data_IF_459262885154
#
_entry.id   IF_459262885154
#
_cell.length_a   1.000
_cell.length_b   1.000
_cell.length_c   1.000
_cell.angle_alpha   90.00
_cell.angle_beta   90.00
_cell.angle_gamma   90.00
#
_symmetry.space_group_name_H-M   'P 1'
#
loop_
_entity.id
_entity.type
_entity.pdbx_description
1 polymer ?
#
# COMPACT_ATOMS: atom_id res chain seq x y z
N UNK A 1 7.91 1.31 6.21
CA UNK A 1 8.53 2.31 6.71
C UNK A 1 7.49 3.52 6.99
N UNK A 2 7.84 4.19 7.81
CA UNK A 2 7.02 5.33 8.70
C UNK A 2 7.40 6.45 7.99
N UNK A 3 8.21 6.77 6.98
CA UNK A 3 8.11 8.47 6.47
C UNK A 3 9.17 7.81 5.33
N UNK A 4 9.01 9.12 4.31
CA UNK A 4 9.16 8.80 2.93
C UNK A 4 10.76 9.13 2.68
N UNK A 5 11.78 8.48 2.02
CA UNK A 5 13.05 9.08 1.72
C UNK A 5 13.15 9.66 0.60
N UNK A 6 13.77 10.77 0.61
CA UNK A 6 14.16 11.28 -0.68
C UNK A 6 15.28 11.06 -1.55
N UNK A 7 14.60 10.77 -2.87
CA UNK A 7 15.47 10.04 -3.73
C UNK A 7 15.98 11.22 -5.02
N UNK A 8 17.22 11.56 -4.82
CA UNK A 8 17.68 12.82 -6.21
C UNK A 8 17.74 12.76 -7.39
N UNK A 9 18.16 13.74 -8.70
CA UNK A 9 18.57 13.25 -9.37
C UNK A 9 17.17 12.82 -10.61
N UNK A 10 15.39 12.66 -9.86
CA UNK A 10 14.87 12.23 -10.70
C UNK A 10 14.44 13.51 -11.28
N UNK A 11 13.70 12.80 -12.80
CA UNK A 11 13.31 14.57 -13.48
C UNK A 11 12.14 15.16 -13.60
N UNK A 12 11.04 14.23 -12.55
CA UNK A 12 10.04 14.84 -12.57
C UNK A 12 9.73 14.19 -10.82
N UNK A 13 8.45 14.46 -10.10
CA UNK A 13 8.51 13.76 -8.65
C UNK A 13 6.88 13.77 -8.87
N UNK A 14 5.92 13.00 -8.28
CA UNK A 14 4.66 12.70 -8.86
C UNK A 14 4.31 12.38 -6.98
N UNK A 15 3.76 13.00 -6.47
CA UNK A 15 2.87 12.91 -4.97
C UNK A 15 1.82 12.24 -4.91
N UNK A 16 1.50 11.22 -4.42
CA UNK A 16 -0.36 10.70 -4.46
C UNK A 16 -0.62 10.62 -2.54
N UNK A 17 -1.30 11.31 -1.93
CA UNK A 17 -1.71 10.95 -0.82
C UNK A 17 -2.99 11.46 -0.42
N UNK A 18 -3.63 11.05 0.81
CA UNK A 18 -4.75 11.72 1.01
C UNK A 18 -4.45 12.85 2.33
N UNK A 19 -5.47 13.54 2.40
CA UNK A 19 -5.41 14.57 3.98
C UNK A 19 -4.04 14.20 4.92
N UNK A 20 -4.07 12.98 5.35
CA UNK A 20 -3.11 12.43 6.13
C UNK A 20 -1.47 12.30 5.85
N UNK A 21 -1.64 11.74 4.86
CA UNK A 21 -0.57 10.83 4.25
C UNK A 21 0.34 12.20 3.82
N UNK A 22 -0.07 13.23 3.23
CA UNK A 22 0.61 14.10 3.23
C UNK A 22 1.41 15.14 3.74
N UNK A 23 1.33 14.77 4.94
CA UNK A 23 1.98 14.65 6.19
C UNK A 23 3.21 14.30 6.12
N UNK A 24 3.48 12.80 6.21
CA UNK A 24 3.99 11.98 5.69
C UNK A 24 5.12 12.00 4.48
N UNK A 25 4.80 12.72 3.92
CA UNK A 25 5.49 13.32 2.33
C UNK A 25 6.13 14.51 2.54
N UNK A 26 5.70 15.29 3.49
CA UNK A 26 5.96 16.75 3.84
C UNK A 26 7.69 17.48 3.68
N UNK A 27 8.73 16.31 4.08
CA UNK A 27 10.16 16.42 4.13
C UNK A 27 10.18 16.34 2.76
N UNK A 28 9.77 15.25 1.86
CA UNK A 28 10.17 14.80 0.77
C UNK A 28 9.80 16.27 -0.09
N UNK A 29 8.73 16.38 -0.41
CA UNK A 29 8.25 17.68 -1.17
C UNK A 29 8.94 19.05 -1.16
N UNK A 30 9.24 19.26 0.59
CA UNK A 30 10.01 20.34 0.68
C UNK A 30 11.54 20.15 0.03
N UNK A 31 11.95 18.76 0.24
CA UNK A 31 13.76 18.83 -0.45
C UNK A 31 13.44 18.60 -2.53
N UNK A 32 11.92 18.34 -2.63
CA UNK A 32 11.99 18.53 -4.03
C UNK A 32 11.63 20.19 -4.62
N UNK A 33 11.21 20.88 -3.90
CA UNK A 33 11.27 22.32 -4.00
C UNK A 33 12.53 22.87 -3.96
N UNK A 34 13.00 22.71 -3.24
CA UNK A 34 14.59 23.24 -3.04
C UNK A 34 15.33 22.92 -4.09
N UNK A 35 15.38 21.67 -4.51
CA UNK A 35 16.50 21.22 -6.16
C UNK A 35 15.77 21.44 -6.67
N UNK A 36 14.58 22.36 -6.99
CA UNK A 36 14.11 23.18 -8.31
C UNK A 36 13.40 22.11 -9.41
N UNK A 37 12.69 20.79 -8.83
CA UNK A 37 12.00 19.92 -9.93
C UNK A 37 11.06 19.89 -9.77
N UNK A 38 10.28 19.67 -11.08
CA UNK A 38 8.77 19.62 -10.96
C UNK A 38 8.34 18.57 -10.31
N UNK A 39 7.30 19.08 -9.93
CA UNK A 39 6.38 17.62 -8.96
C UNK A 39 5.07 18.45 -9.58
N UNK A 40 4.42 17.23 -9.11
CA UNK A 40 2.89 16.98 -8.98
C UNK A 40 2.12 16.52 -7.99
N UNK A 41 1.01 17.22 -7.60
CA UNK A 41 0.83 16.53 -6.31
C UNK A 41 -0.98 16.07 -6.70
N UNK A 42 -0.97 14.72 -6.53
CA UNK A 42 -2.59 13.88 -6.74
C UNK A 42 -3.39 13.46 -5.34
N UNK A 43 -4.41 14.03 -5.35
CA UNK A 43 -4.91 13.74 -3.54
C UNK A 43 -6.37 12.55 -3.81
N UNK A 44 -6.26 11.81 -3.14
CA UNK A 44 -7.05 11.14 -2.77
C UNK A 44 -8.34 11.06 -1.75
N UNK A 45 -9.94 11.23 -2.29
CA UNK A 45 -10.82 11.80 -1.08
C UNK A 45 -11.67 10.31 -1.49
N UNK A 46 -11.47 9.43 -2.70
CA UNK A 46 -12.21 8.83 -2.70
C UNK A 46 -12.71 7.13 -3.81
N UNK A 47 -12.72 6.41 -3.46
CA UNK A 47 -12.38 5.26 -4.28
C UNK A 47 -12.09 5.43 -6.04
N UNK A 48 -13.01 6.21 -6.35
CA UNK A 48 -12.69 6.31 -7.83
C UNK A 48 -11.77 7.08 -7.79
N UNK A 49 -10.96 8.17 -7.57
CA UNK A 49 -9.64 8.48 -7.65
C UNK A 49 -8.17 7.54 -8.48
N UNK A 50 -8.58 6.37 -7.99
CA UNK A 50 -7.74 4.94 -8.73
C UNK A 50 -7.53 5.31 -10.17
N UNK A 51 -8.58 5.51 -10.62
CA UNK A 51 -8.97 5.22 -12.36
C UNK A 51 -8.20 7.04 -12.59
N UNK A 52 -8.83 7.40 -12.38
CA UNK A 52 -7.82 9.09 -12.58
C UNK A 52 -6.29 9.18 -12.10
N UNK A 53 -5.87 8.59 -11.07
CA UNK A 53 -4.81 8.42 -10.60
C UNK A 53 -3.71 7.49 -11.83
N UNK A 54 -4.52 6.60 -12.35
CA UNK A 54 -3.87 5.52 -13.54
C UNK A 54 -3.67 6.13 -15.02
N UNK A 55 -4.74 7.40 -14.91
CA UNK A 55 -5.16 7.91 -16.39
C UNK A 55 -3.27 9.36 -15.83
N UNK A 56 -2.98 9.63 -14.88
CA UNK A 56 -2.40 10.62 -14.59
C UNK A 56 -0.95 10.07 -14.52
N UNK A 57 -0.58 8.59 -14.35
CA UNK A 57 0.36 7.93 -14.46
C UNK A 57 0.45 7.58 -15.47
N UNK A 58 0.10 7.26 -16.60
CA UNK A 58 0.38 6.82 -17.98
C UNK A 58 0.37 8.19 -18.81
N UNK A 59 0.61 9.35 -18.54
CA UNK A 59 1.22 10.49 -18.67
C UNK A 59 2.60 10.96 -18.42
N UNK A 60 3.25 9.99 -17.46
CA UNK A 60 4.55 10.60 -16.97
C UNK A 60 5.50 9.64 -17.66
N UNK A 61 6.86 10.33 -17.87
CA UNK A 61 7.55 9.54 -18.63
C UNK A 61 9.08 9.36 -17.83
N UNK A 62 9.74 8.79 -18.59
CA UNK A 62 11.15 7.78 -17.62
C UNK A 62 11.88 8.81 -17.03
N UNK A 63 11.81 8.56 -15.47
CA UNK A 63 12.63 9.54 -14.65
C UNK A 63 11.37 10.10 -13.45
N UNK A 64 10.09 9.71 -13.87
CA UNK A 64 9.83 10.07 -12.82
C UNK A 64 9.17 9.21 -11.75
N UNK A 65 9.64 9.62 -10.60
CA UNK A 65 9.56 9.18 -8.83
C UNK A 65 7.90 9.22 -8.30
N UNK A 66 7.82 7.85 -8.16
CA UNK A 66 6.08 8.39 -7.60
C UNK A 66 6.39 8.34 -5.71
N UNK A 67 5.90 9.00 -5.02
CA UNK A 67 5.32 8.74 -3.57
C UNK A 67 3.87 8.58 -3.48
N UNK A 68 3.81 7.57 -2.56
CA UNK A 68 2.56 7.29 -2.27
C UNK A 68 2.40 7.17 -0.38
N UNK A 69 1.30 8.13 -0.59
CA UNK A 69 1.62 8.22 1.29
C UNK A 69 -0.27 8.20 1.93
N UNK A 70 -1.00 6.76 2.22
CA UNK A 70 -1.88 6.34 2.03
C UNK A 70 -2.47 5.28 3.10
N UNK A 71 -3.66 4.80 3.29
CA UNK A 71 -4.51 3.91 4.37
C UNK A 71 -3.80 2.70 4.23
N UNK A 72 -3.35 1.92 4.93
CA UNK A 72 -2.89 0.21 4.52
C UNK A 72 -4.15 -0.20 3.67
N UNK A 73 -5.34 0.19 4.02
CA UNK A 73 -6.36 -0.52 3.08
C UNK A 73 -6.82 -0.14 1.77
N UNK A 74 -6.05 1.27 0.94
CA UNK A 74 -5.93 1.82 0.10
C UNK A 74 -4.93 1.45 -0.67
N UNK A 75 -3.73 1.68 -0.15
CA UNK A 75 -1.75 1.54 -0.35
C UNK A 75 -2.43 0.52 -1.84
N UNK A 76 -2.96 -0.80 -0.96
CA UNK A 76 -2.56 -1.89 -2.00
C UNK A 76 -2.79 -1.79 -3.32
N UNK A 77 -4.16 -1.22 -3.34
CA UNK A 77 -4.98 -0.59 -4.79
C UNK A 77 -3.93 0.37 -5.45
N UNK A 78 -3.42 1.27 -4.78
CA UNK A 78 -2.77 2.06 -5.89
C UNK A 78 -1.26 1.62 -6.23
N UNK A 79 -0.99 1.08 -5.66
CA UNK A 79 0.26 0.03 -6.07
C UNK A 79 0.32 -0.85 -7.04
N UNK A 80 -0.84 -1.80 -7.12
CA UNK A 80 -1.32 -2.62 -8.42
C UNK A 80 -1.30 -1.62 -9.26
N UNK A 81 -2.29 -0.64 -9.28
CA UNK A 81 -2.59 0.14 -10.43
C UNK A 81 -1.30 0.84 -10.96
N UNK A 82 -0.26 1.07 -10.02
CA UNK A 82 0.92 2.14 -10.64
C UNK A 82 1.93 0.64 -11.01
N UNK A 83 1.87 -0.37 -10.39
CA UNK A 83 2.68 -2.04 -11.39
C UNK A 83 2.00 -2.09 -12.69
N UNK A 84 0.67 -2.35 -12.83
CA UNK A 84 0.06 -2.23 -14.31
C UNK A 84 0.45 -1.37 -15.18
N UNK A 85 0.66 -0.11 -14.44
CA UNK A 85 1.03 1.08 -15.35
C UNK A 85 2.72 0.56 -16.03
N UNK A 86 3.61 -0.05 -15.00
CA UNK A 86 5.09 -0.24 -15.16
C UNK A 86 5.97 0.40 -14.29
N UNK A 87 5.07 0.89 -13.47
CA UNK A 87 6.31 1.44 -12.90
C UNK A 87 6.75 0.65 -11.63
N UNK A 88 8.52 0.51 -11.31
CA UNK A 88 8.86 -0.33 -10.56
C UNK A 88 9.21 0.34 -8.99
N UNK A 89 9.36 -0.95 -7.97
CA UNK A 89 10.08 -0.76 -6.66
C UNK A 89 11.31 0.75 -6.70
N UNK A 90 11.86 0.26 -7.78
CA UNK A 90 13.15 1.77 -7.78
C UNK A 90 12.91 3.35 -8.07
N UNK A 91 11.53 3.22 -8.50
CA UNK A 91 10.73 4.16 -9.04
C UNK A 91 9.85 4.75 -8.39
N UNK A 92 9.39 3.42 -7.06
CA UNK A 92 8.17 4.15 -6.01
C UNK A 92 9.03 4.20 -4.76
N UNK A 93 7.80 4.88 -3.89
CA UNK A 93 7.80 4.69 -2.06
C UNK A 93 6.49 4.81 -1.73
N UNK A 94 6.13 3.34 -1.31
CA UNK A 94 4.28 3.32 -0.53
C UNK A 94 4.76 3.60 0.83
N UNK A 95 4.48 4.62 1.29
CA UNK A 95 3.86 4.79 2.71
C UNK A 95 2.54 4.45 3.02
N UNK A 96 2.28 3.38 4.52
CA UNK A 96 1.05 3.32 4.59
C UNK A 96 1.09 3.46 6.35
N UNK A 97 0.44 3.81 6.14
CA UNK A 97 -0.53 3.85 7.82
C UNK A 97 -2.09 3.86 8.27
N UNK A 98 -2.15 4.17 9.76
CA UNK A 98 -3.59 2.69 10.02
C UNK A 98 -3.59 2.11 10.48
N UNK A 99 -4.43 1.14 11.01
CA UNK A 99 -4.49 -0.06 11.21
C UNK A 99 -3.68 -1.02 9.71
N UNK A 100 -2.85 -1.67 10.36
CA UNK A 100 -2.45 -2.60 9.28
C UNK A 100 -3.16 -4.20 9.39
N UNK A 101 -4.60 -4.12 8.58
CA UNK A 101 -5.03 -5.13 8.75
C UNK A 101 -4.70 -6.70 8.26
N UNK A 102 -4.74 -7.76 8.15
CA UNK A 102 -4.02 -8.86 7.49
C UNK A 102 -5.06 -9.84 7.35
N UNK A 103 -5.62 -9.97 5.81
CA UNK A 103 -6.56 -10.68 5.24
C UNK A 103 -5.90 -12.59 6.11
N UNK A 104 -6.82 -13.49 6.61
CA UNK A 104 -6.39 -14.91 6.63
C UNK A 104 -7.40 -16.04 6.14
N UNK A 105 -6.88 -16.65 5.78
CA UNK A 105 -7.48 -17.50 4.73
C UNK A 105 -7.33 -18.75 5.69
N UNK A 106 -8.98 -18.98 6.13
CA UNK A 106 -8.90 -20.46 6.85
C UNK A 106 -8.90 -21.79 6.29
N UNK A 107 -7.72 -22.64 6.86
CA UNK A 107 -7.39 -23.84 5.75
C UNK A 107 -8.43 -25.10 5.74
N UNK A 108 -9.14 -24.73 7.01
CA UNK A 108 -9.97 -26.10 7.63
C UNK A 108 -11.75 -25.62 6.48
N UNK A 109 -12.51 -24.44 6.51
CA UNK A 109 -13.41 -24.07 5.83
C UNK A 109 -13.51 -23.06 4.75
N UNK A 110 -12.01 -22.11 4.29
CA UNK A 110 -12.20 -21.48 3.44
C UNK A 110 -12.72 -20.06 3.77
N UNK A 111 -13.05 -19.94 4.86
CA UNK A 111 -13.34 -18.98 5.33
C UNK A 111 -12.27 -17.70 5.49
N UNK A 112 -12.56 -16.37 4.91
CA UNK A 112 -11.89 -15.00 5.07
C UNK A 112 -11.85 -14.33 6.49
N UNK A 113 -11.00 -13.78 7.40
CA UNK A 113 -10.71 -13.66 8.45
C UNK A 113 -9.86 -12.37 8.34
N UNK A 114 -10.22 -11.25 9.35
CA UNK A 114 -9.18 -9.93 9.43
C UNK A 114 -9.14 -9.88 10.28
N UNK A 115 -7.59 -9.71 10.93
CA UNK A 115 -6.70 -9.06 12.01
C UNK A 115 -5.56 -7.88 12.31
N UNK A 116 -5.75 -7.05 12.81
CA UNK A 116 -4.42 -6.42 13.06
C UNK A 116 -3.41 -6.83 13.69
N UNK A 117 -3.83 -7.87 14.60
CA UNK A 117 -2.38 -8.92 15.41
C UNK A 117 -2.05 -10.00 14.73
N UNK A 118 -0.85 -9.84 14.23
CA UNK A 118 0.25 -10.91 13.46
C UNK A 118 0.70 -12.12 14.46
N UNK A 119 0.52 -11.70 15.42
CA UNK A 119 1.58 -13.00 16.33
C UNK A 119 0.51 -13.60 17.53
N UNK A 120 -0.93 -12.83 17.11
CA UNK A 120 -1.96 -13.75 17.73
C UNK A 120 -2.64 -15.19 17.15
N UNK A 121 -3.32 -15.86 17.54
CA UNK A 121 -3.80 -16.60 17.17
C UNK A 121 -5.34 -16.03 17.09
N UNK A 122 -6.16 -16.58 15.81
CA UNK A 122 -7.70 -15.77 16.08
C UNK A 122 -8.80 -16.74 15.49
N UNK A 123 -9.60 -16.38 16.09
CA UNK A 123 -11.11 -17.33 15.94
C UNK A 123 -11.41 -17.09 14.73
N UNK A 124 -11.44 -18.47 14.20
CA UNK A 124 -12.36 -18.19 12.77
C UNK A 124 -13.68 -18.04 12.34
N UNK A 125 -14.19 -16.66 12.06
CA UNK A 125 -15.49 -15.95 12.30
C UNK A 125 -16.53 -17.20 11.77
N UNK A 126 -16.44 -17.94 10.89
CA UNK A 126 -17.20 -18.98 10.07
C UNK A 126 -16.81 -20.46 10.81
N UNK A 127 -16.17 -20.81 11.02
CA UNK A 127 -16.12 -22.60 11.83
C UNK A 127 -15.65 -22.91 13.02
N UNK A 128 -15.65 -21.17 13.85
CA UNK A 128 -15.08 -21.21 15.05
C UNK A 128 -13.71 -21.90 15.67
N UNK A 129 -13.35 -22.19 14.94
CA UNK A 129 -11.87 -22.59 14.94
C UNK A 129 -10.81 -21.71 15.25
N UNK A 130 -10.15 -22.13 16.34
CA UNK A 130 -8.34 -21.16 16.35
C UNK A 130 -7.28 -21.50 15.30
N UNK A 131 -7.07 -20.17 14.88
CA UNK A 131 -6.34 -20.54 14.17
C UNK A 131 -4.75 -19.58 14.26
N UNK A 132 -3.92 -20.25 14.01
CA UNK A 132 -2.27 -19.81 14.05
C UNK A 132 -2.13 -19.20 12.48
N UNK A 133 -1.40 -18.03 12.48
CA UNK A 133 -1.30 -17.15 11.50
C UNK A 133 0.06 -18.06 10.82
N UNK A 134 0.38 -18.41 10.10
CA UNK A 134 1.52 -18.56 9.25
C UNK A 134 2.17 -17.20 8.61
N UNK A 135 3.49 -17.17 8.14
CA UNK A 135 4.43 -16.07 7.42
C UNK A 135 4.17 -15.96 5.78
N UNK A 136 3.54 -17.48 5.25
CA UNK A 136 3.23 -17.22 3.58
C UNK A 136 2.22 -16.43 3.54
N UNK A 137 2.29 -15.71 2.73
CA UNK A 137 1.10 -14.51 1.69
C UNK A 137 0.86 -15.71 0.46
N UNK A 138 -0.40 -16.34 0.22
CA UNK A 138 -0.68 -16.55 -1.32
C UNK A 138 -1.26 -15.07 -2.14
N UNK A 139 -0.82 -15.09 -3.09
CA UNK A 139 -1.21 -13.98 -3.97
C UNK A 139 -2.48 -14.41 -4.58
N UNK A 140 -2.67 -15.51 -4.72
CA UNK A 140 -4.21 -15.80 -5.51
C UNK A 140 -5.38 -15.08 -4.78
N UNK A 141 -5.17 -16.01 -2.99
CA UNK A 141 -6.20 -15.78 -2.02
C UNK A 141 -6.05 -14.01 -1.72
N UNK A 142 -4.71 -13.40 -2.27
CA UNK A 142 -5.00 -12.43 -1.13
C UNK A 142 -5.35 -12.23 0.30
N UNK A 143 -4.37 -13.42 1.02
CA UNK A 143 -4.52 -13.61 1.97
C UNK A 143 -3.07 -14.05 2.79
N UNK A 144 -2.89 -14.76 4.08
CA UNK A 144 -2.16 -15.40 4.55
C UNK A 144 -2.92 -16.63 4.99
N UNK A 145 -2.00 -17.85 4.77
CA UNK A 145 -2.59 -19.16 5.84
C UNK A 145 -2.62 -19.34 6.89
N UNK A 146 -4.14 -19.26 7.34
CA UNK A 146 -3.78 -19.52 9.19
C UNK A 146 -4.58 -21.04 9.11
N UNK A 147 -3.84 -21.45 9.80
CA UNK A 147 -4.15 -22.96 10.15
C UNK A 147 -4.49 -23.24 11.31
N UNK A 148 -5.25 -24.34 11.39
CA UNK A 148 -6.19 -24.89 13.15
C UNK A 148 -4.84 -25.23 14.36
N UNK A 149 -4.77 -24.48 15.16
CA UNK A 149 -3.97 -24.09 16.31
C UNK A 149 -3.67 -25.04 17.29
N UNK A 150 -4.82 -25.65 17.80
CA UNK A 150 -4.85 -26.85 18.33
C UNK A 150 -6.02 -27.55 18.10
N UNK A 151 -5.95 -28.85 18.15
CA UNK A 151 -6.77 -29.92 17.57
C UNK A 151 -7.55 -30.53 18.98
#
# INVERSE_FOLDING_TARGET
MTEAVFVPGKRKYVFCSDQEGIKLLFNVIEQVKEEGRPYEIFKIVENQDCLELGELLKKQKMGTHLYVALPYAELEKVRKTAEEIGFTEEETQYIGYGNKVKRIFCCRCHGMNETADVQADILCSQCGLELSISDHYSVFHNAFLGFVAKL
#
